data_IF_789413109013
#
_entry.id   IF_789413109013
#
_cell.length_a   1.000
_cell.length_b   1.000
_cell.length_c   1.000
_cell.angle_alpha   90.00
_cell.angle_beta   90.00
_cell.angle_gamma   90.00
#
_symmetry.space_group_name_H-M   'P 1'
#
loop_
_entity.id
_entity.type
_entity.pdbx_description
1 polymer ?
#
# COMPACT_ATOMS: atom_id res chain seq x y z
N UNK A 1 -12.55 -1.01 0.96
CA UNK A 1 -11.25 -0.13 1.38
C UNK A 1 -10.20 -1.45 0.71
N UNK A 2 -9.21 -1.10 0.17
CA UNK A 2 -8.02 -1.18 -0.30
C UNK A 2 -6.99 -0.66 0.54
N UNK A 3 -6.34 -2.29 0.73
CA UNK A 3 -4.89 -1.86 1.73
C UNK A 3 -3.60 -3.02 1.87
N UNK A 4 -3.01 -2.51 2.25
CA UNK A 4 -1.56 -3.40 2.11
C UNK A 4 -0.73 -3.11 3.82
N UNK A 5 0.36 -4.15 3.67
CA UNK A 5 1.49 -4.03 4.88
C UNK A 5 2.22 -4.97 4.16
N UNK A 6 3.80 -4.04 4.63
CA UNK A 6 5.06 -4.80 4.26
C UNK A 6 5.72 -4.91 5.59
N UNK A 7 5.78 -6.47 6.38
CA UNK A 7 6.75 -6.82 7.01
C UNK A 7 7.76 -7.43 6.63
N UNK A 8 8.97 -6.33 7.27
CA UNK A 8 10.72 -6.79 7.54
C UNK A 8 11.34 -7.59 8.55
N UNK A 9 11.48 -8.41 8.83
CA UNK A 9 12.02 -9.25 9.54
C UNK A 9 13.42 -9.72 9.22
N UNK A 10 14.21 -10.93 10.23
CA UNK A 10 15.19 -11.09 10.06
C UNK A 10 15.13 -12.37 9.23
N UNK A 11 13.63 -13.30 8.94
CA UNK A 11 13.49 -14.19 8.05
C UNK A 11 13.16 -13.51 6.79
N UNK A 12 13.35 -12.17 6.56
CA UNK A 12 12.87 -12.05 5.07
C UNK A 12 12.06 -10.89 5.26
N UNK A 13 11.56 -10.70 4.35
CA UNK A 13 10.13 -9.65 4.21
C UNK A 13 9.04 -10.62 3.67
N UNK A 14 8.16 -10.02 4.19
CA UNK A 14 6.44 -10.63 3.92
C UNK A 14 5.59 -9.17 3.49
N UNK A 15 4.54 -9.14 2.39
CA UNK A 15 3.77 -8.52 2.03
C UNK A 15 2.16 -9.08 1.70
N UNK A 16 1.10 -8.66 2.49
CA UNK A 16 0.01 -9.10 2.36
C UNK A 16 -0.35 -7.30 1.43
N UNK A 17 -1.21 -7.32 0.09
CA UNK A 17 -2.44 -6.42 -0.23
C UNK A 17 -3.86 -7.18 -0.38
N UNK A 18 -5.22 -6.35 -0.11
CA UNK A 18 -6.49 -6.27 -0.30
C UNK A 18 -6.83 -4.99 -0.74
N UNK A 19 -7.38 -5.61 -2.05
CA UNK A 19 -8.47 -5.01 -2.76
C UNK A 19 -9.72 -5.14 -2.68
N UNK A 20 -10.63 -4.56 -2.24
CA UNK A 20 -11.62 -4.92 -2.16
C UNK A 20 -12.46 -5.05 -3.95
N UNK A 21 -12.14 -4.76 -4.45
CA UNK A 21 -12.80 -4.57 -5.70
C UNK A 21 -11.99 -5.55 -6.92
N UNK A 22 -11.06 -6.47 -6.27
CA UNK A 22 -10.42 -7.82 -7.14
C UNK A 22 -11.58 -8.55 -7.11
N UNK A 23 -11.18 -9.51 -8.08
CA UNK A 23 -12.02 -10.48 -8.49
C UNK A 23 -11.84 -11.46 -7.54
N UNK A 24 -10.89 -11.61 -6.94
CA UNK A 24 -10.00 -12.34 -6.03
C UNK A 24 -10.13 -12.22 -4.20
N UNK A 25 -11.28 -11.41 -4.21
CA UNK A 25 -11.72 -10.82 -3.30
C UNK A 25 -12.11 -12.27 -1.89
N UNK A 26 -12.04 -12.27 -0.90
CA UNK A 26 -12.09 -13.22 0.18
C UNK A 26 -13.59 -12.95 0.69
N UNK A 27 -14.44 -12.17 0.04
CA UNK A 27 -15.72 -12.00 0.08
C UNK A 27 -16.64 -12.20 -0.80
N UNK A 28 -16.08 -12.69 -2.14
CA UNK A 28 -16.56 -13.00 -3.27
C UNK A 28 -16.50 -14.81 -3.25
N UNK A 29 -15.81 -15.10 -2.73
CA UNK A 29 -15.68 -16.58 -2.12
C UNK A 29 -15.92 -16.86 -0.36
N UNK A 30 -16.62 -17.73 -0.31
CA UNK A 30 -16.47 -17.73 0.96
C UNK A 30 -15.11 -18.19 2.28
N UNK A 31 -13.96 -17.31 1.79
CA UNK A 31 -12.95 -17.39 2.02
C UNK A 31 -11.62 -16.91 0.63
N UNK A 32 -10.31 -17.39 1.86
CA UNK A 32 -8.52 -16.21 0.78
C UNK A 32 -8.80 -17.33 -0.62
N UNK A 33 -8.71 -16.38 -1.82
CA UNK A 33 -8.45 -17.06 -2.46
C UNK A 33 -7.37 -18.49 -2.78
N UNK A 34 -7.63 -20.01 -3.31
CA UNK A 34 -6.74 -20.83 -3.20
C UNK A 34 -5.68 -20.66 -4.30
N UNK A 35 -4.31 -20.86 -3.48
CA UNK A 35 -3.15 -20.48 -3.68
C UNK A 35 -2.25 -19.04 -2.84
N UNK A 36 -3.21 -18.80 -2.71
CA UNK A 36 -2.75 -16.90 -2.21
C UNK A 36 -1.78 -17.19 -1.14
N UNK A 37 -2.20 -17.90 0.01
CA UNK A 37 -1.78 -18.36 1.29
C UNK A 37 -1.28 -19.44 1.69
N UNK A 38 -1.80 -20.32 0.77
CA UNK A 38 -1.23 -22.49 1.19
C UNK A 38 0.09 -22.40 0.84
N UNK A 39 0.99 -21.67 -0.39
CA UNK A 39 2.26 -21.69 -0.20
C UNK A 39 3.27 -20.78 0.56
N UNK A 40 2.77 -19.74 1.49
CA UNK A 40 3.64 -19.41 2.43
C UNK A 40 4.56 -19.92 2.97
N UNK A 41 5.88 -19.52 3.38
CA UNK A 41 6.53 -20.30 4.23
C UNK A 41 6.25 -20.58 5.69
N UNK A 42 6.77 -21.67 6.37
CA UNK A 42 6.52 -21.65 7.85
C UNK A 42 6.86 -20.54 8.53
N UNK A 43 7.85 -19.85 8.39
CA UNK A 43 9.02 -18.60 8.97
C UNK A 43 7.86 -17.50 8.79
N UNK A 44 7.00 -17.67 7.85
CA UNK A 44 6.05 -16.67 7.86
C UNK A 44 4.48 -16.65 8.28
N UNK A 45 4.21 -17.71 9.22
CA UNK A 45 3.39 -18.32 9.21
C UNK A 45 2.36 -17.78 10.00
N UNK A 46 2.76 -17.30 11.13
CA UNK A 46 2.38 -15.92 12.38
C UNK A 46 1.86 -14.90 11.34
N UNK A 47 2.31 -14.36 10.45
CA UNK A 47 1.51 -13.49 9.51
C UNK A 47 0.42 -13.73 8.81
N UNK A 48 0.45 -15.05 8.58
CA UNK A 48 -1.21 -14.94 8.08
C UNK A 48 -1.97 -15.25 9.08
N UNK A 49 -1.56 -15.88 10.17
CA UNK A 49 -2.69 -15.95 11.49
C UNK A 49 -2.60 -14.56 12.14
N UNK A 50 -1.96 -13.62 11.65
CA UNK A 50 -2.16 -12.22 12.60
C UNK A 50 -3.30 -11.67 12.68
N UNK A 51 -3.81 -11.88 13.51
CA UNK A 51 -5.29 -10.71 14.37
C UNK A 51 -5.24 -9.91 13.55
N UNK A 52 -4.66 -8.88 13.51
CA UNK A 52 -4.37 -7.65 12.62
C UNK A 52 -4.28 -7.33 11.31
N UNK A 53 -4.58 -8.37 10.74
CA UNK A 53 -4.69 -8.85 9.20
C UNK A 53 -6.10 -9.68 8.69
N UNK A 54 -6.74 -9.66 9.77
CA UNK A 54 -8.43 -10.37 9.13
C UNK A 54 -9.38 -9.68 10.27
N UNK A 55 -10.60 -9.67 9.61
CA UNK A 55 -11.15 -8.98 9.92
C UNK A 55 -12.12 -9.42 11.52
N UNK A 56 -13.03 -9.02 11.67
CA UNK A 56 -13.61 -9.23 13.44
C UNK A 56 -13.69 -10.62 13.30
N UNK A 57 -14.49 -11.19 12.42
CA UNK A 57 -14.41 -12.91 11.66
C UNK A 57 -13.57 -13.71 12.19
N UNK A 58 -12.01 -13.14 11.71
CA UNK A 58 -11.11 -14.10 11.50
C UNK A 58 -10.81 -14.12 10.11
N UNK A 59 -11.70 -13.82 9.17
CA UNK A 59 -11.05 -13.91 7.81
C UNK A 59 -10.01 -13.15 7.28
N UNK A 60 -9.00 -13.89 6.56
CA UNK A 60 -7.71 -13.01 6.50
C UNK A 60 -8.39 -12.08 5.12
N UNK A 61 -8.41 -10.85 5.73
CA UNK A 61 -8.06 -10.07 4.52
C UNK A 61 -7.06 -9.46 3.66
N UNK A 62 -7.02 -10.00 2.60
CA UNK A 62 -5.86 -10.90 1.56
C UNK A 62 -6.25 -10.90 -0.02
N UNK A 63 -5.81 -10.32 -0.90
CA UNK A 63 -6.22 -11.01 -2.14
C UNK A 63 -4.58 -10.84 -2.95
N UNK A 64 -3.62 -9.79 -2.26
CA UNK A 64 -2.24 -10.60 -2.74
C UNK A 64 -1.20 -11.12 -1.66
N UNK A 65 -0.14 -11.66 -1.76
CA UNK A 65 0.62 -12.25 -0.65
C UNK A 65 1.85 -12.27 -1.76
N UNK A 66 2.81 -11.76 -1.22
CA UNK A 66 3.97 -11.82 -1.87
C UNK A 66 5.33 -12.21 -0.46
N UNK A 67 6.45 -13.19 -0.73
CA UNK A 67 7.26 -13.09 0.35
C UNK A 67 8.96 -12.79 -0.07
N UNK A 68 9.97 -12.57 0.33
CA UNK A 68 11.20 -13.00 0.29
C UNK A 68 12.12 -13.54 1.29
N UNK A 69 12.57 -14.79 1.09
CA UNK A 69 12.82 -15.15 2.51
C UNK A 69 14.69 -14.37 2.36
N UNK A 70 14.99 -14.59 3.49
CA UNK A 70 16.44 -13.91 4.23
C UNK A 70 17.94 -14.22 2.94
N UNK A 71 17.48 -15.03 2.35
CA UNK A 71 18.56 -15.73 1.15
C UNK A 71 17.98 -16.24 -0.06
N UNK A 72 16.46 -15.48 -0.02
CA UNK A 72 16.09 -15.58 -1.55
C UNK A 72 16.48 -14.30 -2.58
N UNK A 73 16.66 -14.17 -3.82
CA UNK A 73 17.08 -13.40 -4.67
C UNK A 73 16.26 -12.58 -5.49
N UNK A 74 14.88 -13.12 -5.05
CA UNK A 74 13.55 -12.94 -5.62
C UNK A 74 12.40 -12.98 -4.80
N UNK A 75 11.24 -12.44 -5.28
CA UNK A 75 9.87 -12.37 -4.45
C UNK A 75 9.20 -13.48 -5.19
N UNK A 76 8.65 -14.14 -3.80
CA UNK A 76 7.76 -15.22 -4.53
C UNK A 76 6.38 -14.91 -3.93
N UNK A 77 5.53 -15.74 -4.87
CA UNK A 77 4.16 -15.45 -4.41
C UNK A 77 3.64 -17.42 -4.56
N UNK A 78 2.44 -17.37 -4.16
CA UNK A 78 1.86 -18.57 -4.05
C UNK A 78 1.64 -19.24 -5.52
N UNK A 79 1.20 -20.67 -5.71
CA UNK A 79 0.91 -21.83 -6.90
C UNK A 79 -0.87 -20.82 -6.88
N UNK A 80 -0.89 -20.37 -7.38
CA UNK A 80 -2.17 -19.54 -7.67
C UNK A 80 -3.07 -20.17 -8.87
N UNK A 81 -4.20 -20.44 -8.98
CA UNK A 81 -4.86 -20.29 -10.23
C UNK A 81 -5.70 -18.80 -10.51
N UNK A 82 -5.42 -18.06 -11.19
CA UNK A 82 -5.81 -16.58 -11.08
C UNK A 82 -7.14 -16.77 -11.86
N UNK A 83 -8.00 -16.10 -11.60
CA UNK A 83 -9.53 -16.18 -12.45
C UNK A 83 -9.48 -15.90 -13.84
N UNK A 84 -10.13 -16.10 -14.89
CA UNK A 84 -10.21 -15.84 -16.02
C UNK A 84 -10.66 -14.50 -16.12
N UNK A 85 -10.18 -13.52 -17.18
CA UNK A 85 -11.21 -12.19 -17.83
C UNK A 85 -9.82 -10.85 -17.46
N UNK A 86 -9.51 -9.93 -16.70
CA UNK A 86 -8.95 -8.80 -16.85
C UNK A 86 -7.81 -9.09 -16.19
N UNK A 87 -6.85 -7.66 -16.54
CA UNK A 87 -5.67 -7.63 -15.88
C UNK A 87 -5.91 -7.26 -14.25
N UNK A 88 -4.60 -7.56 -13.35
CA UNK A 88 -4.94 -6.83 -12.12
C UNK A 88 -5.79 -8.16 -11.00
N UNK A 89 -6.13 -9.03 -11.47
CA UNK A 89 -6.90 -9.44 -11.06
C UNK A 89 -7.07 -10.08 -9.19
N UNK A 90 -5.50 -9.16 -8.85
CA UNK A 90 -5.67 -9.56 -7.28
C UNK A 90 -5.58 -8.05 -6.61
N UNK A 91 -5.56 -7.11 -7.91
CA UNK A 91 -5.22 -5.81 -7.52
C UNK A 91 -4.09 -4.97 -6.72
N UNK A 92 -2.98 -6.41 -7.39
CA UNK A 92 -1.52 -6.00 -6.88
C UNK A 92 -0.93 -4.39 -7.84
N UNK A 93 -1.34 -4.51 -9.15
CA UNK A 93 -0.37 -3.55 -9.93
C UNK A 93 -1.05 -2.44 -9.33
N UNK A 94 -2.43 -2.14 -8.67
CA UNK A 94 -2.73 -0.62 -8.27
C UNK A 94 -2.11 -0.43 -6.78
N UNK A 95 -2.72 -1.33 -5.80
CA UNK A 95 -1.91 -1.65 -4.97
C UNK A 95 -0.28 -1.07 -4.28
N UNK A 96 0.20 -1.58 -5.53
CA UNK A 96 1.77 -1.78 -5.41
C UNK A 96 2.35 -0.47 -6.60
N UNK A 97 1.67 -0.06 -7.43
CA UNK A 97 2.13 1.11 -8.43
C UNK A 97 3.20 1.89 -7.90
N UNK A 98 2.65 2.79 -6.71
CA UNK A 98 3.59 3.45 -6.00
C UNK A 98 4.83 3.11 -5.40
N UNK A 99 4.92 1.38 -5.03
CA UNK A 99 6.03 1.20 -4.61
C UNK A 99 7.25 1.12 -5.78
N UNK A 100 6.98 0.58 -6.68
CA UNK A 100 7.77 0.59 -8.15
C UNK A 100 7.87 1.45 -8.60
N UNK A 101 7.32 2.18 -8.71
CA UNK A 101 7.60 3.58 -9.28
C UNK A 101 7.43 4.93 -8.43
N UNK A 102 8.19 5.41 -7.31
CA UNK A 102 8.21 6.22 -6.45
C UNK A 102 8.75 7.92 -7.01
N UNK A 103 8.02 8.06 -8.17
CA UNK A 103 8.07 9.43 -8.80
C UNK A 103 6.93 10.21 -8.44
N UNK A 104 7.45 11.90 -8.22
CA UNK A 104 6.25 12.82 -7.82
C UNK A 104 5.32 12.31 -9.48
N UNK A 105 5.55 12.26 -10.19
CA UNK A 105 4.80 11.85 -11.71
C UNK A 105 3.51 10.88 -11.32
N UNK A 106 4.13 10.19 -11.11
CA UNK A 106 3.43 8.66 -10.77
C UNK A 106 2.47 9.04 -9.72
N UNK A 107 2.64 9.64 -8.66
CA UNK A 107 1.89 9.72 -7.27
C UNK A 107 0.87 11.25 -7.89
N UNK A 108 1.04 11.73 -8.43
CA UNK A 108 0.23 13.22 -9.02
C UNK A 108 -0.91 12.03 -9.67
N UNK A 109 -0.20 10.89 -10.48
CA UNK A 109 -1.47 10.85 -11.56
C UNK A 109 -2.32 9.63 -10.59
N UNK A 110 -2.30 8.90 -9.90
CA UNK A 110 -2.80 8.22 -8.97
C UNK A 110 -3.42 9.12 -7.76
N UNK A 111 -3.09 10.16 -7.61
CA UNK A 111 -3.67 11.30 -6.72
C UNK A 111 -4.93 11.72 -7.41
N UNK A 112 -4.82 12.13 -8.94
CA UNK A 112 -5.28 12.91 -9.61
C UNK A 112 -7.01 11.63 -10.08
N UNK A 113 -6.36 10.71 -10.41
CA UNK A 113 -7.47 9.34 -10.40
C UNK A 113 -8.34 9.41 -9.08
N UNK A 114 -7.38 9.14 -7.64
CA UNK A 114 -8.11 8.59 -6.70
C UNK A 114 -8.93 9.64 -6.02
N UNK A 115 -8.78 11.12 -5.93
CA UNK A 115 -9.15 11.76 -5.34
C UNK A 115 -10.21 12.75 -6.44
N UNK A 116 -9.92 12.37 -7.85
CA UNK A 116 -10.81 12.98 -8.76
C UNK A 116 -10.92 14.32 -9.09
N UNK A 117 -9.17 15.00 -8.74
CA UNK A 117 -9.32 16.44 -8.90
C UNK A 117 -8.30 16.81 -9.08
N UNK A 118 -7.49 17.67 -9.95
CA UNK A 118 -6.28 18.37 -10.39
C UNK A 118 -5.33 18.57 -9.27
N UNK A 119 -4.17 17.68 -9.42
CA UNK A 119 -2.93 18.16 -8.32
C UNK A 119 -1.67 18.77 -9.01
N UNK A 120 -0.94 19.75 -7.79
CA UNK A 120 0.11 20.34 -8.61
C UNK A 120 1.45 19.84 -8.48
N UNK A 121 1.58 19.25 -9.67
CA UNK A 121 3.26 18.64 -9.52
C UNK A 121 4.30 19.26 -8.56
N UNK A 122 4.51 20.01 -8.83
CA UNK A 122 5.28 21.48 -8.37
C UNK A 122 5.18 21.06 -6.57
N UNK A 123 3.95 20.98 -6.09
CA UNK A 123 3.50 20.94 -4.37
C UNK A 123 3.99 19.51 -4.60
N UNK A 124 3.28 18.45 -4.91
CA UNK A 124 3.69 17.23 -4.42
C UNK A 124 5.44 17.01 -5.08
N UNK A 125 6.50 17.58 -5.95
CA UNK A 125 7.71 17.73 -6.08
C UNK A 125 8.13 18.36 -4.60
N UNK A 126 7.94 18.91 -4.17
CA UNK A 126 7.71 19.87 -2.76
C UNK A 126 8.28 18.89 -1.65
N UNK A 127 6.84 18.40 -1.98
CA UNK A 127 6.65 17.54 -0.53
C UNK A 127 7.72 16.04 -0.56
N UNK A 128 8.22 15.44 -2.26
CA UNK A 128 8.84 14.36 -2.08
C UNK A 128 10.47 14.77 -1.83
N UNK A 129 10.94 16.45 -2.60
CA UNK A 129 11.96 16.45 -1.53
C UNK A 129 12.31 17.07 -0.51
N UNK A 130 11.11 16.77 0.77
CA UNK A 130 11.26 16.66 2.30
C UNK A 130 11.51 17.96 2.65
N UNK A 131 11.15 19.17 1.69
CA UNK A 131 11.51 20.73 2.27
C UNK A 131 10.21 20.68 2.76
N UNK A 132 10.13 21.48 4.24
CA UNK A 132 10.10 21.99 4.99
C UNK A 132 8.49 22.78 4.18
N UNK A 133 7.09 21.93 4.89
CA UNK A 133 6.17 23.04 4.35
C UNK A 133 6.20 24.17 4.35
N UNK A 134 5.07 24.76 3.22
CA UNK A 134 4.60 26.52 3.33
C UNK A 134 3.07 26.10 3.23
N UNK A 135 2.57 27.26 3.66
CA UNK A 135 1.19 27.49 3.70
C UNK A 135 0.85 27.29 1.95
N UNK A 136 1.33 27.88 0.96
CA UNK A 136 1.14 28.11 -0.75
C UNK A 136 1.36 26.57 -1.15
N UNK A 137 2.27 25.79 -0.27
CA UNK A 137 2.56 24.36 -0.97
C UNK A 137 1.06 23.34 -0.26
N UNK A 138 0.60 23.73 1.23
CA UNK A 138 -0.36 22.89 1.36
C UNK A 138 -1.58 23.75 0.78
N UNK A 139 -1.95 24.81 0.68
CA UNK A 139 -2.85 25.34 -0.25
C UNK A 139 -3.50 25.00 -1.59
N UNK A 140 -2.20 24.50 -2.36
CA UNK A 140 -2.18 24.17 -3.77
C UNK A 140 -2.63 22.33 -3.96
N UNK A 141 -2.59 21.54 -2.98
CA UNK A 141 -2.90 20.36 -2.30
C UNK A 141 -3.90 20.30 -1.94
N UNK A 142 -4.22 20.96 -0.65
CA UNK A 142 -5.92 20.87 -0.51
C UNK A 142 -6.05 22.19 0.57
N UNK A 143 -6.86 23.33 -0.29
CA UNK A 143 -7.02 24.20 -0.40
C UNK A 143 -7.89 24.69 1.32
N UNK A 144 -8.74 23.79 1.79
CA UNK A 144 -9.13 23.29 3.39
C UNK A 144 -8.50 22.92 4.57
N UNK A 145 -7.29 23.01 4.09
CA UNK A 145 -6.77 22.57 5.30
C UNK A 145 -5.21 23.89 5.37
N UNK A 146 -5.02 23.79 6.40
CA UNK A 146 -3.88 24.68 6.59
C UNK A 146 -2.76 24.43 7.25
N UNK A 147 -1.09 24.55 7.51
CA UNK A 147 -0.05 24.20 8.04
C UNK A 147 -0.25 23.73 9.53
N UNK A 148 -1.54 24.79 10.57
CA UNK A 148 -1.57 24.25 12.09
C UNK A 148 -2.39 22.88 12.27
N UNK A 149 -3.04 22.92 11.00
CA UNK A 149 -4.31 21.55 11.11
C UNK A 149 -3.38 20.68 11.07
N UNK A 150 -2.02 20.57 10.10
CA UNK A 150 -0.96 19.69 9.89
C UNK A 150 -0.02 19.33 11.20
N UNK A 151 -0.04 20.19 12.15
CA UNK A 151 1.21 20.10 12.78
C UNK A 151 1.39 18.45 13.95
N UNK A 152 0.36 18.05 14.14
CA UNK A 152 0.34 16.45 14.78
C UNK A 152 0.84 15.56 13.61
N UNK A 153 0.76 15.80 12.31
CA UNK A 153 0.80 14.83 10.98
C UNK A 153 2.09 15.12 11.19
N UNK A 154 2.78 16.02 10.99
CA UNK A 154 3.56 16.40 10.08
C UNK A 154 5.34 15.55 11.89
N UNK A 155 4.46 16.27 12.97
CA UNK A 155 5.72 15.73 14.20
C UNK A 155 5.60 14.25 13.95
N UNK A 156 4.80 13.45 13.67
CA UNK A 156 4.28 11.93 13.88
C UNK A 156 4.89 11.35 12.85
N UNK A 157 5.02 11.92 11.26
CA UNK A 157 5.78 11.90 10.26
C UNK A 157 7.45 11.99 10.46
N UNK A 158 7.28 12.85 11.06
CA UNK A 158 8.98 13.71 11.50
C UNK A 158 9.18 14.32 10.12
N UNK A 159 8.17 14.90 9.43
CA UNK A 159 8.82 15.52 8.83
C UNK A 159 9.90 17.06 8.75
N UNK A 160 10.22 17.23 8.11
CA UNK A 160 11.26 18.76 8.32
C UNK A 160 11.23 20.01 8.53
N UNK A 161 10.64 20.38 9.26
CA UNK A 161 10.67 21.73 10.24
C UNK A 161 11.36 22.89 9.54
N UNK A 162 10.68 24.16 9.09
CA UNK A 162 11.91 24.83 8.55
C UNK A 162 12.45 26.08 9.76
N UNK A 163 12.62 25.11 10.90
CA UNK A 163 13.83 25.77 11.65
C UNK A 163 15.28 25.66 11.13
N UNK A 164 15.65 27.04 10.39
CA UNK A 164 16.75 27.44 10.37
C UNK A 164 17.47 28.85 10.77
#
# INVERSE_FOLDING_TARGET
MTEYSIVFSAAGAYIRGFDHEAVMSPYAEDGPWPGVLDSVPDVFRHLVEESGFCDEEGMPVVTVCLWREAHDERWRLGEIEYADGENDRDGAGHLFGLLVDPSPEAFQRFAEEYYEVPVDLDAVRHVYGLRPLTSAVVAALNADVSLEDLADDLAAARYPSGVG
#
